data_IF_252582950905
#
_entry.id   IF_252582950905
#
_cell.length_a   1.000
_cell.length_b   1.000
_cell.length_c   1.000
_cell.angle_alpha   90.00
_cell.angle_beta   90.00
_cell.angle_gamma   90.00
#
_symmetry.space_group_name_H-M   'P 1'
#
loop_
_entity.id
_entity.type
_entity.pdbx_description
1 polymer ?
#
# COMPACT_ATOMS: atom_id res chain seq x y z
N UNK A 1 -5.38 7.33 -18.82
CA UNK A 1 -4.62 7.01 -17.36
C UNK A 1 -5.15 6.25 -16.48
N UNK A 2 -4.76 5.13 -16.38
CA UNK A 2 -5.08 4.18 -15.49
C UNK A 2 -4.72 4.19 -13.63
N UNK A 3 -5.59 4.37 -12.95
CA UNK A 3 -5.56 4.76 -11.70
C UNK A 3 -5.28 3.69 -10.63
N UNK A 4 -4.25 3.88 -10.18
CA UNK A 4 -3.90 2.71 -9.01
C UNK A 4 -3.44 3.36 -7.53
N UNK A 5 -4.02 2.23 -6.73
CA UNK A 5 -3.69 2.97 -5.04
C UNK A 5 -2.88 2.18 -4.79
N UNK A 6 -2.19 2.20 -3.45
CA UNK A 6 -1.14 1.88 -2.63
C UNK A 6 -1.39 2.39 -1.51
N UNK A 7 -1.46 1.49 -0.18
CA UNK A 7 -1.93 1.54 1.24
C UNK A 7 -0.51 1.30 2.20
N UNK A 8 -0.62 2.16 2.67
CA UNK A 8 0.00 2.29 4.20
C UNK A 8 -0.98 1.20 5.05
N UNK A 9 -0.33 0.04 5.62
CA UNK A 9 -1.10 0.01 6.85
C UNK A 9 -0.13 -0.39 7.78
N UNK A 10 -0.28 0.50 8.74
CA UNK A 10 -0.04 0.11 10.09
C UNK A 10 -0.45 -1.07 10.84
N UNK A 11 0.05 -1.57 11.39
CA UNK A 11 -0.19 -2.38 12.90
C UNK A 11 -0.56 -1.53 13.92
N UNK A 12 -1.67 -2.13 15.27
CA UNK A 12 -1.87 -1.41 16.44
C UNK A 12 -1.35 -0.30 16.89
N UNK A 13 0.23 -1.15 16.73
CA UNK A 13 1.14 -0.15 17.63
C UNK A 13 2.55 0.53 16.88
N UNK A 14 1.95 0.41 15.34
CA UNK A 14 2.27 1.16 14.27
C UNK A 14 3.87 1.06 14.45
N UNK A 15 4.20 -0.03 14.67
CA UNK A 15 5.68 -0.60 14.59
C UNK A 15 5.82 -1.48 13.47
N UNK A 16 4.95 -1.88 12.83
CA UNK A 16 5.20 -2.54 11.47
C UNK A 16 4.26 -2.27 10.46
N UNK A 17 4.34 -2.47 9.04
CA UNK A 17 3.50 -2.19 7.93
C UNK A 17 3.52 -3.34 7.27
N UNK A 18 2.03 -3.51 6.74
CA UNK A 18 1.53 -4.76 6.27
C UNK A 18 2.59 -4.48 4.91
N UNK A 19 2.82 -5.51 4.27
CA UNK A 19 3.53 -5.82 2.70
C UNK A 19 2.88 -6.89 2.26
N UNK A 20 2.88 -7.18 0.88
CA UNK A 20 2.83 -8.29 -0.10
C UNK A 20 4.30 -8.34 -0.51
N UNK A 21 3.88 -9.61 -0.80
CA UNK A 21 5.11 -10.43 -1.85
C UNK A 21 4.97 -10.78 -3.42
N UNK A 22 5.13 -9.87 -4.39
CA UNK A 22 4.30 -10.16 -5.55
C UNK A 22 4.90 -11.57 -6.17
N UNK A 23 4.03 -11.88 -6.81
CA UNK A 23 4.01 -13.50 -7.19
C UNK A 23 4.05 -13.35 -8.55
N UNK A 24 3.64 -12.12 -8.97
CA UNK A 24 3.98 -12.29 -11.14
C UNK A 24 4.63 -10.67 -11.29
N UNK A 25 5.25 -10.67 -12.76
CA UNK A 25 5.21 -9.36 -13.60
C UNK A 25 4.27 -8.32 -13.52
N UNK A 26 5.13 -7.19 -13.17
CA UNK A 26 6.37 -6.55 -12.98
C UNK A 26 6.12 -6.75 -11.50
N UNK A 27 8.22 -6.69 -11.25
CA UNK A 27 8.46 -6.72 -9.80
C UNK A 27 8.34 -8.28 -9.13
N UNK A 28 7.83 -9.35 -9.61
CA UNK A 28 8.17 -10.65 -8.98
C UNK A 28 9.00 -10.82 -8.31
N UNK A 29 8.69 -11.20 -6.82
CA UNK A 29 9.41 -11.26 -5.85
C UNK A 29 9.57 -10.59 -4.89
N UNK A 30 9.79 -9.38 -5.60
CA UNK A 30 9.81 -8.02 -4.62
C UNK A 30 8.72 -7.89 -4.06
N UNK A 31 9.09 -7.18 -2.60
CA UNK A 31 7.88 -6.77 -1.09
C UNK A 31 7.08 -4.85 -2.60
N UNK A 32 6.01 -4.86 -1.53
CA UNK A 32 5.22 -4.00 -2.29
C UNK A 32 3.64 -3.80 -1.13
N UNK A 33 3.59 -2.25 -1.11
CA UNK A 33 2.50 -2.16 -0.42
C UNK A 33 0.99 -2.91 -1.06
N UNK A 34 0.47 -2.76 -0.57
CA UNK A 34 -1.32 -3.52 -0.34
C UNK A 34 -2.05 -2.56 -1.25
N UNK A 35 -2.90 -3.13 -2.16
CA UNK A 35 -3.13 -1.70 -3.36
C UNK A 35 -4.25 -2.70 -4.65
N UNK A 36 -4.50 -1.73 -5.69
CA UNK A 36 -4.96 -2.63 -6.90
C UNK A 36 -5.32 -1.14 -8.16
N UNK A 37 -5.99 -1.54 -8.72
CA UNK A 37 -6.44 -0.54 -9.33
C UNK A 37 -7.85 -0.02 -9.07
N UNK A 38 -8.04 1.55 -9.21
CA UNK A 38 -9.19 2.27 -9.46
C UNK A 38 -9.88 1.82 -10.42
N UNK A 39 -11.35 0.76 -10.49
CA UNK A 39 -12.26 1.43 -11.41
C UNK A 39 -12.59 2.43 -12.41
N UNK A 40 -12.82 2.56 -13.32
CA UNK A 40 -13.87 3.45 -13.75
C UNK A 40 -15.04 4.08 -12.89
N UNK A 41 -14.78 5.14 -12.77
CA UNK A 41 -16.18 6.09 -12.23
C UNK A 41 -16.42 5.44 -10.77
N UNK A 42 -15.46 5.00 -10.23
CA UNK A 42 -15.21 4.35 -9.31
C UNK A 42 -14.91 5.77 -8.07
N UNK A 43 -15.58 5.77 -6.86
CA UNK A 43 -14.84 6.84 -5.69
C UNK A 43 -13.73 6.36 -5.27
N UNK A 44 -12.46 7.52 -5.48
CA UNK A 44 -10.88 6.89 -5.36
C UNK A 44 -10.69 6.47 -3.58
N UNK A 45 -11.27 6.96 -2.63
CA UNK A 45 -11.53 6.41 -1.37
C UNK A 45 -11.91 5.17 -1.09
N UNK A 46 -13.47 5.18 -1.79
CA UNK A 46 -13.99 3.40 -2.08
C UNK A 46 -13.43 2.70 -2.37
N UNK A 47 -12.33 2.98 -3.78
CA UNK A 47 -12.09 2.36 -4.64
C UNK A 47 -10.31 1.56 -3.59
N UNK A 48 -9.95 2.51 -2.33
CA UNK A 48 -8.83 2.12 -1.83
C UNK A 48 -9.54 0.78 -0.60
N UNK A 49 -10.95 1.44 0.18
CA UNK A 49 -10.96 0.25 0.61
C UNK A 49 -11.51 -0.86 0.36
N UNK A 50 -11.75 -0.96 -0.97
CA UNK A 50 -12.30 -1.95 -1.55
C UNK A 50 -11.17 -2.81 -1.82
N UNK A 51 -10.12 -2.41 -2.57
CA UNK A 51 -8.87 -3.29 -2.90
C UNK A 51 -8.18 -3.31 -1.29
N UNK A 52 -8.31 -2.87 -0.50
CA UNK A 52 -7.42 -3.21 1.21
C UNK A 52 -8.45 -4.16 1.54
N UNK A 53 -9.97 -4.63 1.46
CA UNK A 53 -10.46 -5.71 1.44
C UNK A 53 -10.37 -6.73 0.99
N UNK A 54 -10.09 -6.86 -0.63
CA UNK A 54 -10.29 -8.01 -1.36
C UNK A 54 -8.75 -8.52 -1.18
N UNK A 55 -7.66 -7.76 -0.78
CA UNK A 55 -6.13 -8.28 -0.80
C UNK A 55 -6.12 -8.71 0.57
N UNK A 56 -6.68 -7.93 1.65
CA UNK A 56 -5.96 -8.62 2.92
C UNK A 56 -7.13 -8.87 4.01
N UNK A 57 -8.44 -8.70 3.62
CA UNK A 57 -9.82 -8.87 4.45
C UNK A 57 -9.71 -8.37 5.32
N UNK A 58 -8.84 -6.64 5.61
CA UNK A 58 -9.48 -5.24 6.56
C UNK A 58 -10.71 -4.60 5.55
N UNK A 59 -11.27 -4.40 7.26
CA UNK A 59 -12.58 -3.80 6.76
C UNK A 59 -12.52 -1.94 6.81
N UNK A 60 -13.35 -1.21 6.33
CA UNK A 60 -13.42 -0.12 6.93
C UNK A 60 -13.58 0.19 8.87
N UNK A 61 -13.81 -0.70 8.88
CA UNK A 61 -14.36 -0.90 10.58
C UNK A 61 -13.49 -1.13 11.56
N UNK A 62 -12.11 -1.52 10.72
CA UNK A 62 -10.93 -1.97 11.31
C UNK A 62 -9.78 -0.64 11.32
N UNK A 63 -9.73 -0.02 10.59
CA UNK A 63 -8.65 1.27 10.17
C UNK A 63 -9.57 2.39 9.15
N UNK A 64 -9.09 3.47 9.27
CA UNK A 64 -9.54 5.05 8.47
C UNK A 64 -8.14 5.19 7.97
N UNK A 65 -8.83 5.22 6.51
CA UNK A 65 -7.38 5.20 5.83
C UNK A 65 -7.81 7.08 5.22
N UNK A 66 -6.11 7.27 5.07
CA UNK A 66 -6.37 9.19 4.81
C UNK A 66 -5.38 8.86 3.39
N UNK A 67 -6.04 9.58 2.71
CA UNK A 67 -5.18 9.85 1.38
C UNK A 67 -3.75 10.83 1.64
N UNK A 68 -2.91 10.46 1.58
CA UNK A 68 -1.34 10.95 1.79
C UNK A 68 -0.77 11.80 0.60
N UNK A 69 -0.80 11.17 -0.93
CA UNK A 69 0.03 11.73 -1.56
C UNK A 69 -0.06 11.48 -3.27
N UNK A 70 0.10 11.69 -4.23
CA UNK A 70 0.22 11.01 -5.51
C UNK A 70 0.95 10.99 -6.32
N UNK A 71 1.43 9.79 -7.19
CA UNK A 71 2.59 9.57 -7.78
C UNK A 71 2.11 9.81 -9.18
N UNK A 72 2.23 10.23 -10.67
CA UNK A 72 1.92 10.42 -11.56
C UNK A 72 3.23 10.28 -12.35
N UNK A 73 2.93 9.36 -13.47
CA UNK A 73 3.97 9.03 -14.39
C UNK A 73 3.55 8.74 -15.80
N UNK A 74 4.19 9.53 -16.57
CA UNK A 74 3.92 9.88 -17.96
C UNK A 74 4.29 9.56 -19.66
N UNK A 75 5.33 8.27 -18.68
CA UNK A 75 5.84 7.41 -19.56
C UNK A 75 5.29 6.52 -20.49
N UNK A 76 5.08 5.56 -21.23
CA UNK A 76 4.30 4.06 -21.92
C UNK A 76 3.37 4.07 -21.68
N UNK A 77 3.59 3.26 -20.33
CA UNK A 77 2.41 3.21 -19.26
C UNK A 77 1.73 4.20 -18.23
N UNK A 78 1.39 5.39 -18.77
CA UNK A 78 0.89 6.43 -18.15
C UNK A 78 0.03 5.84 -16.89
N UNK A 79 0.05 5.78 -15.46
CA UNK A 79 -0.77 6.01 -14.61
C UNK A 79 -0.38 7.01 -13.31
N UNK A 80 -1.21 7.15 -12.46
CA UNK A 80 -1.24 7.83 -11.26
C UNK A 80 -1.82 6.88 -10.13
N UNK A 81 -0.68 6.54 -8.76
CA UNK A 81 -0.38 5.92 -7.78
C UNK A 81 -1.34 6.79 -6.69
N UNK A 82 -2.49 6.41 -6.34
CA UNK A 82 -2.46 7.37 -4.75
C UNK A 82 -2.29 6.70 -3.80
N UNK A 83 -1.53 7.30 -3.11
CA UNK A 83 -1.07 6.98 -1.78
C UNK A 83 -1.79 6.56 -0.22
N UNK A 84 -2.55 6.39 0.14
CA UNK A 84 -3.43 5.93 1.25
C UNK A 84 -2.67 5.57 2.48
N UNK A 85 -2.99 6.31 3.72
CA UNK A 85 -2.10 5.66 5.17
C UNK A 85 -3.59 5.11 6.04
N UNK A 86 -3.33 4.53 6.95
CA UNK A 86 -4.07 4.34 8.06
C UNK A 86 -3.29 3.34 8.88
N UNK A 87 -3.93 3.43 10.53
CA UNK A 87 -3.23 2.42 11.88
C UNK A 87 -4.50 1.20 11.91
N UNK A 88 -4.35 0.34 12.13
CA UNK A 88 -5.15 -0.55 12.50
C UNK A 88 -5.78 -0.09 14.18
N UNK A 89 -7.33 0.02 14.45
CA UNK A 89 -7.47 0.36 15.57
C UNK A 89 -7.62 -0.80 16.77
N UNK A 90 -7.50 -2.33 15.74
CA UNK A 90 -7.45 -3.69 16.73
C UNK A 90 -6.62 -4.51 15.58
N UNK A 91 -6.59 -5.90 16.51
CA UNK A 91 -5.70 -7.04 15.72
C UNK A 91 -7.02 -7.46 14.75
N UNK A 92 -6.24 -7.49 13.84
CA UNK A 92 -7.13 -8.13 12.74
C UNK A 92 -6.06 -9.60 11.87
N UNK A 93 -6.36 -10.64 11.97
CA UNK A 93 -5.90 -11.26 11.13
C UNK A 93 -6.24 -10.94 9.23
N UNK A 94 -5.38 -11.20 8.82
CA UNK A 94 -4.82 -10.82 7.50
C UNK A 94 -4.88 -12.12 6.73
N UNK A 95 -5.21 -11.65 5.77
CA UNK A 95 -5.93 -13.43 5.14
C UNK A 95 -5.62 -12.12 3.16
N UNK A 96 -4.92 -13.08 2.56
CA UNK A 96 -4.49 -12.80 1.01
C UNK A 96 -4.64 -14.03 0.87
N UNK A 97 -5.70 -14.49 -1.23
CA UNK A 97 -5.28 -14.67 -1.74
C UNK A 97 -4.27 -15.05 -2.73
N UNK A 98 -4.19 -14.18 -3.33
CA UNK A 98 -3.36 -13.73 -4.92
C UNK A 98 -1.50 -13.47 -3.82
N UNK A 99 -1.47 -12.72 -3.22
CA UNK A 99 0.03 -12.34 -2.66
C UNK A 99 0.10 -12.86 -1.02
N UNK A 100 1.50 -13.17 -0.54
CA UNK A 100 1.73 -13.43 0.67
C UNK A 100 1.70 -12.24 0.94
N UNK A 101 1.51 -11.83 2.62
CA UNK A 101 1.27 -11.20 3.21
C UNK A 101 2.01 -11.23 4.28
N UNK A 102 2.92 -9.80 5.04
CA UNK A 102 3.98 -10.01 5.63
C UNK A 102 3.87 -8.40 6.48
N UNK A 103 3.67 -8.93 7.50
CA UNK A 103 3.82 -7.50 8.69
C UNK A 103 5.18 -7.16 8.92
N UNK A 104 6.14 -5.89 8.10
CA UNK A 104 7.50 -6.13 8.21
C UNK A 104 7.57 -5.15 9.08
N UNK A 105 9.00 -5.11 10.01
CA UNK A 105 9.38 -3.61 10.87
C UNK A 105 9.49 -2.49 10.22
N UNK A 106 9.24 -1.20 10.52
CA UNK A 106 9.20 -0.15 9.92
C UNK A 106 10.69 -0.01 10.02
N UNK A 107 11.73 -0.31 11.00
CA UNK A 107 13.04 -0.15 10.56
C UNK A 107 13.73 -0.65 9.83
N UNK A 108 13.59 -0.25 8.44
CA UNK A 108 13.67 -0.85 7.16
C UNK A 108 14.27 0.15 6.59
N UNK A 109 15.41 -0.12 5.33
CA UNK A 109 15.54 0.70 4.49
C UNK A 109 14.38 0.13 2.75
N UNK A 110 13.36 1.02 3.09
CA UNK A 110 12.77 0.51 2.37
C UNK A 110 12.87 1.78 0.76
N UNK A 111 13.58 2.17 0.60
CA UNK A 111 14.45 2.76 -0.87
C UNK A 111 15.39 1.39 -1.79
N UNK A 112 15.46 0.63 -0.30
CA UNK A 112 16.28 -0.85 -1.45
C UNK A 112 15.32 -1.35 -2.46
N UNK A 113 15.84 -0.92 -3.90
CA UNK A 113 15.45 -1.24 -5.35
C UNK A 113 15.40 -2.70 -5.39
N UNK A 114 16.37 -3.46 -4.57
CA UNK A 114 16.49 -5.12 -4.94
C UNK A 114 15.83 -5.91 -3.94
N UNK A 115 14.78 -5.20 -2.84
CA UNK A 115 13.80 -5.88 -2.60
C UNK A 115 12.44 -5.16 -2.23
N UNK A 116 12.63 -4.03 -2.39
CA UNK A 116 10.87 -3.44 -3.08
C UNK A 116 10.99 -2.74 -4.05
N UNK A 117 9.63 -2.93 -4.39
CA UNK A 117 9.39 -2.40 -5.92
C UNK A 117 8.62 -1.09 -6.10
N UNK A 118 9.16 -0.50 -6.85
CA UNK A 118 8.47 1.29 -7.42
C UNK A 118 9.63 2.23 -7.07
N UNK A 119 10.70 1.59 -7.06
CA UNK A 119 11.89 2.11 -7.92
C UNK A 119 12.11 3.15 -6.51
N UNK A 120 12.10 2.99 -5.19
CA UNK A 120 12.34 3.98 -3.63
C UNK A 120 11.25 4.41 -3.47
N UNK A 121 9.83 4.45 -3.98
CA UNK A 121 8.61 4.87 -3.40
C UNK A 121 7.86 4.28 -2.36
N UNK A 122 8.57 3.46 -1.82
CA UNK A 122 7.79 3.15 -0.25
C UNK A 122 8.64 3.79 0.67
N UNK A 123 10.31 4.01 0.80
CA UNK A 123 10.58 4.65 1.25
C UNK A 123 10.68 5.93 1.24
N UNK A 124 10.20 6.85 0.09
CA UNK A 124 9.83 7.88 0.22
C UNK A 124 8.56 8.03 0.89
N UNK A 125 7.27 7.16 0.06
CA UNK A 125 6.08 7.22 1.22
C UNK A 125 6.63 7.25 2.64
N UNK A 126 7.41 6.72 3.21
CA UNK A 126 7.23 6.30 5.03
C UNK A 126 8.12 7.89 5.44
N UNK A 127 8.92 8.11 4.51
CA UNK A 127 9.73 9.33 5.09
C UNK A 127 8.75 10.53 5.16
N UNK A 128 7.75 10.71 4.29
CA UNK A 128 6.31 11.83 4.18
C UNK A 128 5.65 11.36 5.52
N UNK A 129 5.38 10.33 5.82
CA UNK A 129 4.63 9.89 6.71
C UNK A 129 5.21 10.35 8.27
N UNK A 130 6.21 10.22 8.24
CA UNK A 130 7.21 10.25 9.54
C UNK A 130 7.06 11.88 9.80
N UNK A 131 7.50 12.69 8.71
CA UNK A 131 7.46 14.10 8.63
C UNK A 131 6.38 14.87 9.08
N UNK A 132 4.89 14.31 8.95
CA UNK A 132 3.51 14.61 8.97
C UNK A 132 2.88 14.15 9.78
N UNK A 133 3.57 13.52 10.62
CA UNK A 133 3.51 12.62 11.91
C UNK A 133 1.96 11.62 11.89
N UNK A 134 1.81 10.62 11.00
CA UNK A 134 0.73 10.31 11.03
C UNK A 134 0.73 8.88 11.76
#
# INVERSE_FOLDING_TARGET
MQGLNVIWVFNPTADKVLICRRLKEPYKGLYNLVGGKIEPGEDNLSAAYRELYEETNITSNDIKLVHLMDFTYFLADSCRVEVYVGTLTRKVRVHGDENELIWHDVNENFFDMTKFAGEGNIGHIYEIIKINKI
#
